data_IF_654395094318
#
_entry.id   IF_654395094318
#
_cell.length_a   1.000
_cell.length_b   1.000
_cell.length_c   1.000
_cell.angle_alpha   90.00
_cell.angle_beta   90.00
_cell.angle_gamma   90.00
#
_symmetry.space_group_name_H-M   'P 1'
#
loop_
_entity.id
_entity.type
_entity.pdbx_description
1 polymer ?
#
# COMPACT_ATOMS: atom_id res chain seq x y z
N UNK A 1 8.77 9.65 -12.10
CA UNK A 1 7.63 8.94 -11.72
C UNK A 1 7.25 9.57 -9.94
N UNK A 2 6.53 9.69 -9.52
CA UNK A 2 6.21 10.71 -8.26
C UNK A 2 5.82 9.54 -7.65
N UNK A 3 6.39 9.11 -6.34
CA UNK A 3 5.75 8.19 -5.01
C UNK A 3 4.73 8.98 -4.14
N UNK A 4 3.71 8.07 -3.73
CA UNK A 4 2.86 9.07 -2.99
C UNK A 4 2.71 8.45 -1.82
N UNK A 5 3.31 9.11 -0.87
CA UNK A 5 3.33 8.17 0.69
C UNK A 5 1.82 8.43 1.35
N UNK A 6 1.37 7.28 2.00
CA UNK A 6 0.25 7.36 2.60
C UNK A 6 0.08 6.77 4.11
N UNK A 7 -0.29 7.36 5.16
CA UNK A 7 -0.36 6.39 6.66
C UNK A 7 -1.48 5.85 5.74
N UNK A 8 -1.77 4.62 7.05
CA UNK A 8 -2.70 3.75 7.25
C UNK A 8 -4.13 4.44 7.07
N UNK A 9 -4.31 5.88 7.45
CA UNK A 9 -5.77 6.33 7.65
C UNK A 9 -5.67 6.67 5.71
N UNK A 10 -5.24 7.30 5.39
CA UNK A 10 -4.92 7.74 4.26
C UNK A 10 -5.46 6.39 2.71
N UNK A 11 -4.24 5.70 3.16
CA UNK A 11 -4.56 4.34 2.57
C UNK A 11 -6.05 3.76 2.63
N UNK A 12 -6.48 3.96 4.07
CA UNK A 12 -7.72 2.80 4.78
C UNK A 12 -9.07 3.70 3.24
N UNK A 13 -9.14 5.43 3.54
CA UNK A 13 -9.66 6.04 3.32
C UNK A 13 -9.88 5.83 1.28
N UNK A 14 -8.77 5.79 0.71
CA UNK A 14 -8.36 5.22 -0.75
C UNK A 14 -8.86 3.44 -1.15
N UNK A 15 -8.75 2.99 -0.18
CA UNK A 15 -9.27 1.49 -0.89
C UNK A 15 -10.43 0.84 -0.01
N UNK A 16 -10.77 1.43 0.70
CA UNK A 16 -12.35 1.44 1.31
C UNK A 16 -11.90 0.81 2.62
N UNK A 17 -10.68 0.15 3.39
CA UNK A 17 -10.25 -0.73 4.36
C UNK A 17 -10.41 0.61 5.56
N UNK A 18 -10.39 -0.48 6.77
CA UNK A 18 -10.32 -0.18 8.18
C UNK A 18 -8.44 0.36 8.52
N UNK A 19 -8.30 0.85 8.77
CA UNK A 19 -6.94 1.65 9.29
C UNK A 19 -6.58 0.19 9.81
N UNK A 20 -6.99 0.17 10.72
CA UNK A 20 -6.35 -1.35 11.94
C UNK A 20 -6.36 -2.87 11.00
N UNK A 21 -7.03 -2.91 10.35
CA UNK A 21 -6.85 -3.97 9.10
C UNK A 21 -6.00 -3.86 8.26
N UNK A 22 -5.36 -2.95 7.66
CA UNK A 22 -4.10 -2.34 7.11
C UNK A 22 -2.83 -2.83 7.61
N UNK A 23 -3.01 -2.34 9.05
CA UNK A 23 -1.68 -2.50 9.72
C UNK A 23 -1.63 -4.09 10.35
N UNK A 24 -2.88 -4.90 10.63
CA UNK A 24 -2.24 -6.18 11.58
C UNK A 24 -2.98 -7.30 10.47
N UNK A 25 -3.48 -6.79 9.45
CA UNK A 25 -3.24 -8.08 8.31
C UNK A 25 -3.26 -7.93 7.40
N UNK A 26 -3.42 -6.57 6.53
CA UNK A 26 -2.45 -6.37 5.37
C UNK A 26 -1.15 -6.45 5.00
N UNK A 27 -0.75 -5.37 6.14
CA UNK A 27 0.45 -5.22 6.37
C UNK A 27 1.26 -6.77 6.65
N UNK A 28 2.78 -6.90 6.34
CA UNK A 28 3.60 -8.01 6.41
C UNK A 28 2.96 -9.20 5.93
N UNK A 29 1.45 -9.38 5.26
CA UNK A 29 1.02 -10.64 4.94
C UNK A 29 0.64 -10.37 3.73
N UNK A 30 0.66 -9.21 2.83
CA UNK A 30 0.24 -9.04 1.97
C UNK A 30 0.77 -7.88 1.21
N UNK A 31 1.20 -6.61 2.02
CA UNK A 31 2.30 -5.60 2.17
C UNK A 31 3.74 -6.04 2.67
N UNK A 32 4.51 -6.32 1.34
CA UNK A 32 5.80 -6.38 1.87
C UNK A 32 6.63 -5.39 1.92
N UNK A 33 7.55 -4.90 3.03
CA UNK A 33 8.24 -3.77 3.43
C UNK A 33 9.56 -3.76 2.39
N UNK A 34 9.67 -2.32 2.75
CA UNK A 34 10.73 -2.31 1.36
C UNK A 34 10.32 -1.95 -0.18
N UNK A 35 8.58 -2.30 -0.07
CA UNK A 35 8.22 -2.30 -1.56
C UNK A 35 7.03 -1.62 -1.45
N UNK A 36 6.11 -2.02 -0.70
CA UNK A 36 4.42 -1.57 -0.54
C UNK A 36 4.73 -0.58 0.74
N UNK A 37 5.81 -0.57 1.83
CA UNK A 37 5.74 0.64 2.73
C UNK A 37 6.94 0.46 2.85
N UNK A 38 7.33 1.65 4.19
CA UNK A 38 8.86 1.91 4.58
C UNK A 38 8.58 1.97 5.85
N UNK A 39 9.39 1.86 6.57
CA UNK A 39 9.50 2.81 7.96
C UNK A 39 11.02 3.94 8.18
N UNK A 40 10.37 4.94 7.93
CA UNK A 40 11.00 6.21 7.69
C UNK A 40 11.90 6.41 9.13
N UNK A 41 13.22 7.20 9.39
CA UNK A 41 14.44 7.58 9.93
C UNK A 41 14.42 6.54 11.39
N UNK A 42 14.01 5.34 10.74
CA UNK A 42 14.37 4.26 12.01
C UNK A 42 13.43 4.32 12.98
N UNK A 43 12.13 4.77 12.68
CA UNK A 43 11.50 5.16 13.89
C UNK A 43 10.05 3.83 13.26
N UNK A 44 9.05 4.12 14.35
CA UNK A 44 7.82 3.33 14.43
C UNK A 44 6.81 3.80 13.44
N UNK A 45 6.71 4.76 12.41
CA UNK A 45 6.41 5.41 11.97
C UNK A 45 6.03 4.51 10.66
N UNK A 46 5.29 4.51 9.81
CA UNK A 46 5.08 3.19 9.00
C UNK A 46 4.27 4.36 7.81
N UNK A 47 4.82 4.41 6.41
CA UNK A 47 4.42 5.04 5.60
C UNK A 47 3.93 4.09 3.91
N UNK A 48 2.88 4.17 3.24
CA UNK A 48 2.45 2.95 2.77
C UNK A 48 3.21 3.67 1.16
N UNK A 49 3.56 3.32 0.35
CA UNK A 49 3.14 3.39 -1.22
C UNK A 49 2.33 3.34 -2.50
N UNK A 50 1.86 4.26 -2.53
CA UNK A 50 0.23 3.81 -3.34
C UNK A 50 0.72 3.26 -4.77
N UNK A 51 1.57 3.75 -5.60
CA UNK A 51 1.65 3.00 -7.00
C UNK A 51 2.31 1.65 -6.74
N UNK A 52 2.59 1.33 -5.72
CA UNK A 52 3.29 -0.39 -5.16
C UNK A 52 2.45 -1.05 -5.10
N UNK A 53 1.00 -0.64 -4.37
CA UNK A 53 -0.01 -1.45 -3.55
C UNK A 53 -1.27 -0.97 -4.85
N UNK A 54 -1.35 -0.11 -5.10
CA UNK A 54 -2.44 -0.37 -6.31
C UNK A 54 -2.05 -1.08 -7.58
N UNK A 55 -0.60 -1.64 -8.16
CA UNK A 55 -0.17 -2.32 -8.71
C UNK A 55 -0.39 -3.74 -8.40
N UNK A 56 -0.14 -4.11 -6.84
CA UNK A 56 0.09 -4.95 -6.11
C UNK A 56 -1.59 -5.75 -6.54
N UNK A 57 -2.52 -4.97 -5.92
CA UNK A 57 -3.97 -5.16 -6.08
C UNK A 57 -4.39 -5.44 -7.89
N UNK A 58 -3.89 -5.15 -8.64
CA UNK A 58 -4.31 -5.45 -9.81
C UNK A 58 -3.96 -6.74 -10.33
N UNK A 59 -2.49 -7.01 -9.69
CA UNK A 59 -2.22 -8.44 -9.83
C UNK A 59 -3.25 -9.28 -9.27
N UNK A 60 -3.54 -8.91 -8.27
CA UNK A 60 -5.08 -10.76 -7.44
C UNK A 60 -6.12 -10.34 -8.45
N UNK A 61 -6.25 -9.46 -9.17
CA UNK A 61 -7.39 -9.31 -10.42
C UNK A 61 -7.08 -9.89 -11.58
N UNK A 62 -6.18 -9.90 -11.94
CA UNK A 62 -5.32 -10.53 -13.19
C UNK A 62 -5.35 -9.30 -14.03
N UNK A 63 -6.03 -8.21 -13.48
CA UNK A 63 -5.52 -7.50 -14.62
C UNK A 63 -4.19 -6.68 -14.92
N UNK A 64 -3.70 -5.58 -16.09
CA UNK A 64 -2.41 -5.28 -15.89
C UNK A 64 -2.71 -3.49 -16.02
N UNK A 65 -1.91 -3.29 -15.59
CA UNK A 65 -2.20 -1.16 -15.45
C UNK A 65 -2.45 -0.92 -16.69
N UNK A 66 -1.58 -1.47 -17.46
CA UNK A 66 -1.71 -1.22 -19.03
C UNK A 66 -3.49 -1.29 -19.88
N UNK A 67 -3.87 -2.40 -19.12
CA UNK A 67 -5.43 -2.50 -19.52
C UNK A 67 -6.65 -1.76 -19.23
N UNK A 68 -5.83 -1.07 -18.11
CA UNK A 68 -6.76 0.06 -17.67
C UNK A 68 -6.55 1.52 -18.01
N UNK A 69 -5.68 1.76 -18.81
CA UNK A 69 -5.13 3.22 -19.53
C UNK A 69 -5.88 3.00 -21.43
#
# INVERSE_FOLDING_TARGET
>A
MSYTYLTAQQLAEKIQYDARTIRNQLKDSVFIEGVHYIRPFGGRKILFVWERIETEMLKFTGLSMDALQ
#
